data_IF_899161720975
#
_entry.id   IF_899161720975
#
_cell.length_a   1.000
_cell.length_b   1.000
_cell.length_c   1.000
_cell.angle_alpha   90.00
_cell.angle_beta   90.00
_cell.angle_gamma   90.00
#
_symmetry.space_group_name_H-M   'P 1'
#
loop_
_entity.id
_entity.type
_entity.pdbx_description
1 polymer ?
#
# COMPACT_ATOMS: atom_id res chain seq x y z
N UNK A 1 47.59 -69.42 41.41
CA UNK A 1 47.15 -69.24 40.51
C UNK A 1 49.24 -67.68 40.18
N UNK A 2 49.43 -68.38 39.25
CA UNK A 2 50.72 -67.38 38.82
C UNK A 2 50.34 -66.52 38.30
N UNK A 3 51.88 -65.23 38.69
CA UNK A 3 51.45 -63.69 38.50
C UNK A 3 51.22 -63.47 36.98
N UNK A 4 51.69 -64.59 36.22
CA UNK A 4 51.04 -64.81 34.69
C UNK A 4 49.86 -64.29 34.56
N UNK A 5 48.96 -65.55 34.70
CA UNK A 5 47.80 -65.57 34.90
C UNK A 5 46.88 -64.12 35.39
N UNK A 6 47.12 -63.68 36.22
CA UNK A 6 46.08 -62.36 37.01
C UNK A 6 46.58 -61.27 35.44
N UNK A 7 47.91 -61.27 34.97
CA UNK A 7 47.99 -60.14 33.70
C UNK A 7 47.29 -60.41 32.50
N UNK A 8 47.57 -61.80 32.57
CA UNK A 8 46.58 -62.36 31.32
C UNK A 8 45.12 -61.72 31.36
N UNK A 9 44.52 -61.97 32.53
CA UNK A 9 43.18 -61.61 33.23
C UNK A 9 42.85 -59.72 32.82
N UNK A 10 43.94 -59.34 33.47
CA UNK A 10 43.86 -57.99 33.66
C UNK A 10 44.15 -57.25 32.16
N UNK A 11 44.52 -57.79 31.20
CA UNK A 11 44.84 -57.21 29.67
C UNK A 11 43.37 -57.80 29.10
N UNK A 12 42.52 -58.98 29.23
CA UNK A 12 41.26 -59.55 28.83
C UNK A 12 40.24 -58.63 29.28
N UNK A 13 40.40 -58.08 30.60
CA UNK A 13 39.74 -57.11 30.85
C UNK A 13 39.78 -55.66 30.54
N UNK A 14 40.47 -55.61 30.58
CA UNK A 14 41.06 -54.63 29.46
C UNK A 14 40.20 -53.76 27.93
N UNK A 15 40.85 -55.11 27.21
CA UNK A 15 40.30 -55.39 25.76
C UNK A 15 38.52 -55.76 25.86
N UNK A 16 38.05 -56.05 27.12
CA UNK A 16 36.47 -56.04 27.04
C UNK A 16 36.01 -54.65 27.08
N UNK A 17 36.78 -53.81 27.66
CA UNK A 17 36.18 -52.59 28.18
C UNK A 17 36.26 -51.24 26.91
N UNK A 18 37.48 -51.76 26.37
CA UNK A 18 37.93 -50.98 25.47
C UNK A 18 36.67 -51.34 23.74
N UNK A 19 36.52 -52.55 23.76
CA UNK A 19 35.93 -53.20 22.76
C UNK A 19 34.46 -52.65 23.22
N UNK A 20 34.01 -52.49 24.37
CA UNK A 20 32.77 -51.45 24.57
C UNK A 20 32.70 -50.29 24.36
N UNK A 21 33.56 -49.60 24.44
CA UNK A 21 33.57 -48.29 24.45
C UNK A 21 33.93 -47.70 22.67
N UNK A 22 34.18 -48.87 21.63
CA UNK A 22 34.44 -49.12 20.55
C UNK A 22 33.19 -48.97 19.79
N UNK A 23 32.64 -50.12 20.90
CA UNK A 23 30.89 -49.88 20.26
C UNK A 23 30.19 -48.37 20.28
N UNK A 24 30.16 -48.09 21.57
CA UNK A 24 29.34 -47.33 22.11
C UNK A 24 30.20 -45.51 20.69
N UNK A 25 31.11 -45.85 20.58
CA UNK A 25 31.66 -44.61 19.57
C UNK A 25 30.94 -44.80 18.16
N UNK A 26 31.31 -45.96 17.86
CA UNK A 26 30.23 -46.50 16.31
C UNK A 26 28.42 -45.42 16.60
N UNK A 27 27.98 -46.53 17.43
CA UNK A 27 26.86 -45.95 17.57
C UNK A 27 26.74 -44.30 17.58
N UNK A 28 27.46 -43.59 18.46
CA UNK A 28 27.59 -42.33 18.22
C UNK A 28 27.71 -41.45 17.00
N UNK A 29 29.05 -42.07 15.96
CA UNK A 29 29.06 -41.79 14.71
C UNK A 29 28.05 -42.31 14.10
N UNK A 30 27.14 -43.48 13.72
CA UNK A 30 26.00 -43.37 12.99
C UNK A 30 25.01 -42.26 13.34
N UNK A 31 24.66 -41.69 14.60
CA UNK A 31 23.77 -40.96 15.10
C UNK A 31 23.65 -39.57 14.59
N UNK A 32 25.34 -39.09 14.50
CA UNK A 32 25.76 -37.91 13.91
C UNK A 32 25.53 -37.77 12.41
N UNK A 33 26.05 -38.94 12.05
CA UNK A 33 25.75 -39.12 10.04
C UNK A 33 24.39 -39.17 9.85
N UNK A 34 23.30 -39.66 10.67
CA UNK A 34 22.12 -39.48 10.48
C UNK A 34 21.54 -38.06 10.64
N UNK A 35 21.98 -37.44 11.69
CA UNK A 35 21.33 -36.03 11.78
C UNK A 35 21.90 -35.35 10.75
N UNK A 36 23.32 -35.06 10.66
CA UNK A 36 23.84 -34.58 9.48
C UNK A 36 22.99 -34.47 8.43
N UNK A 37 22.59 -35.64 7.57
CA UNK A 37 22.25 -35.75 6.27
C UNK A 37 20.58 -35.42 6.86
N UNK A 38 19.89 -35.29 7.74
CA UNK A 38 18.82 -35.33 7.94
C UNK A 38 18.79 -33.23 7.71
N UNK A 39 20.01 -32.73 8.16
CA UNK A 39 20.48 -31.30 8.33
C UNK A 39 20.52 -31.11 6.82
N UNK A 40 21.17 -31.28 6.05
CA UNK A 40 21.72 -31.20 4.47
C UNK A 40 20.30 -30.96 4.07
N UNK A 41 19.59 -32.24 4.14
CA UNK A 41 17.95 -32.44 3.38
C UNK A 41 17.18 -30.78 3.45
N UNK A 42 17.02 -30.74 4.85
CA UNK A 42 16.61 -29.44 5.32
C UNK A 42 16.75 -27.80 4.59
N UNK A 43 18.35 -28.02 4.56
CA UNK A 43 18.76 -26.66 3.75
C UNK A 43 18.95 -26.92 2.46
N UNK A 44 18.61 -27.95 1.96
CA UNK A 44 18.18 -27.86 0.60
C UNK A 44 16.51 -27.86 -0.14
N UNK A 45 15.79 -27.93 1.07
CA UNK A 45 14.52 -27.53 0.79
C UNK A 45 14.33 -26.40 1.09
N UNK A 46 15.25 -25.61 2.26
CA UNK A 46 14.93 -24.18 2.59
C UNK A 46 15.55 -23.01 1.34
N UNK A 47 16.52 -23.89 0.33
CA UNK A 47 17.33 -23.44 -0.56
C UNK A 47 16.49 -23.10 -1.84
N UNK A 48 15.17 -24.25 -2.14
CA UNK A 48 14.02 -24.45 -2.95
C UNK A 48 12.89 -23.48 -3.04
N UNK A 49 12.65 -23.15 -1.62
CA UNK A 49 11.53 -22.47 -1.02
C UNK A 49 12.02 -21.14 -1.43
N UNK A 50 13.56 -20.60 -0.85
CA UNK A 50 13.77 -18.98 -0.99
C UNK A 50 14.27 -18.89 -3.05
N UNK A 51 14.46 -19.61 -3.71
CA UNK A 51 14.83 -19.77 -5.08
C UNK A 51 13.10 -19.46 -5.74
N UNK A 52 12.11 -19.81 -4.95
CA UNK A 52 10.35 -19.76 -5.79
C UNK A 52 10.10 -18.58 -5.12
N UNK A 53 10.54 -18.03 -4.09
CA UNK A 53 10.43 -17.00 -3.30
C UNK A 53 11.12 -15.73 -4.43
N UNK A 54 12.18 -15.61 -4.65
CA UNK A 54 12.91 -14.86 -5.47
C UNK A 54 12.55 -14.35 -6.71
N UNK A 55 12.37 -15.81 -7.09
CA UNK A 55 11.14 -16.00 -8.43
C UNK A 55 9.68 -14.63 -8.72
N UNK A 56 9.45 -14.88 -7.76
CA UNK A 56 8.02 -14.53 -7.36
C UNK A 56 8.28 -13.05 -7.32
N UNK A 57 9.29 -12.56 -6.72
CA UNK A 57 9.37 -11.22 -6.30
C UNK A 57 9.49 -10.21 -7.70
N UNK A 58 10.91 -11.13 -8.37
CA UNK A 58 11.37 -10.67 -9.57
C UNK A 58 10.43 -10.28 -10.33
N UNK A 59 9.32 -11.32 -10.88
CA UNK A 59 7.76 -11.04 -11.39
C UNK A 59 7.23 -9.90 -11.15
N UNK A 60 6.65 -9.91 -9.42
CA UNK A 60 6.10 -8.74 -9.11
C UNK A 60 6.76 -7.29 -9.42
N UNK A 61 8.31 -6.87 -9.37
CA UNK A 61 8.83 -5.87 -9.91
C UNK A 61 8.51 -5.53 -11.16
N UNK A 62 8.74 -6.26 -12.20
CA UNK A 62 8.30 -6.16 -13.58
C UNK A 62 7.07 -5.64 -13.68
N UNK A 63 5.64 -6.53 -12.72
CA UNK A 63 4.58 -6.05 -13.03
C UNK A 63 4.58 -4.70 -12.58
N UNK A 64 5.22 -4.42 -11.98
CA UNK A 64 4.90 -3.06 -11.30
C UNK A 64 5.55 -1.65 -12.04
N UNK A 65 6.85 -2.33 -12.44
CA UNK A 65 7.30 -1.26 -13.33
C UNK A 65 6.24 -1.15 -15.09
N UNK A 66 5.84 -2.47 -14.95
CA UNK A 66 4.90 -2.40 -16.66
C UNK A 66 3.85 -1.36 -16.06
N UNK A 67 3.51 -1.77 -14.97
CA UNK A 67 1.93 -0.17 -14.94
C UNK A 67 2.60 1.06 -14.43
N UNK A 68 3.52 0.83 -13.80
CA UNK A 68 4.52 2.77 -13.82
C UNK A 68 4.58 3.13 -15.21
N UNK A 69 4.87 1.89 -16.27
CA UNK A 69 5.19 3.06 -17.82
C UNK A 69 3.69 3.23 -18.19
N UNK A 70 2.51 2.50 -17.64
CA UNK A 70 1.56 2.62 -18.15
C UNK A 70 0.72 3.84 -17.64
N UNK A 71 1.12 3.79 -16.24
CA UNK A 71 0.21 5.43 -15.61
C UNK A 71 1.38 6.75 -16.54
N UNK A 72 2.28 6.47 -16.63
CA UNK A 72 3.49 7.59 -17.07
C UNK A 72 2.60 8.14 -18.52
N UNK A 73 2.37 6.99 -19.22
CA UNK A 73 1.67 7.02 -20.83
C UNK A 73 0.35 7.78 -20.22
N UNK A 74 -0.42 7.60 -19.59
CA UNK A 74 -1.99 8.04 -19.45
C UNK A 74 -2.04 8.80 -18.55
N UNK A 75 -0.83 9.65 -17.72
CA UNK A 75 -0.38 11.02 -17.95
C UNK A 75 -0.30 11.93 -18.88
N UNK A 76 0.88 11.74 -19.52
CA UNK A 76 1.11 12.11 -20.84
C UNK A 76 0.21 12.69 -21.67
N UNK A 77 -0.88 11.46 -21.81
CA UNK A 77 -2.52 11.32 -22.42
C UNK A 77 -3.01 12.41 -22.26
N UNK A 78 -3.09 12.74 -20.93
CA UNK A 78 -4.01 13.38 -19.90
C UNK A 78 -3.56 15.02 -20.42
N UNK A 79 -2.14 15.07 -20.35
CA UNK A 79 -1.49 16.55 -20.16
C UNK A 79 -1.44 16.73 -21.75
N UNK A 80 -1.31 16.36 -22.96
CA UNK A 80 -2.00 16.42 -24.10
C UNK A 80 -3.47 16.97 -24.37
N UNK A 81 -4.39 16.21 -23.50
CA UNK A 81 -6.20 16.39 -23.33
C UNK A 81 -6.04 17.59 -22.94
N UNK A 82 -5.55 17.88 -21.70
CA UNK A 82 -5.59 19.34 -21.12
C UNK A 82 -5.20 20.48 -22.02
N UNK A 83 -4.27 20.27 -22.84
CA UNK A 83 -3.43 21.53 -24.12
C UNK A 83 -4.63 21.85 -24.80
N UNK A 84 -5.08 20.91 -24.78
CA UNK A 84 -6.01 20.56 -26.13
C UNK A 84 -7.47 21.08 -25.83
N UNK A 85 -8.08 21.23 -24.60
CA UNK A 85 -8.99 21.88 -23.90
C UNK A 85 -8.85 23.08 -23.55
N UNK A 86 -7.53 23.60 -23.10
CA UNK A 86 -7.04 24.70 -23.21
C UNK A 86 -7.64 25.69 -24.52
N UNK A 87 -6.70 25.39 -25.06
CA UNK A 87 -6.68 26.07 -27.03
C UNK A 87 -8.28 26.07 -26.76
N UNK A 88 -9.00 25.10 -26.98
CA UNK A 88 -10.77 25.38 -26.78
C UNK A 88 -11.43 26.79 -26.33
N UNK A 89 -10.69 26.60 -25.35
CA UNK A 89 -11.51 27.13 -24.16
C UNK A 89 -10.57 29.09 -24.34
N UNK A 90 -9.60 29.21 -24.94
CA UNK A 90 -8.98 30.26 -25.53
C UNK A 90 -9.97 31.05 -26.76
N UNK A 91 -9.75 29.51 -27.99
CA UNK A 91 -10.84 30.17 -29.35
C UNK A 91 -12.34 30.24 -28.60
N UNK A 92 -12.91 29.87 -27.70
CA UNK A 92 -14.27 30.31 -27.26
C UNK A 92 -14.40 31.87 -26.91
N UNK A 93 -13.50 31.98 -25.90
CA UNK A 93 -12.97 32.95 -25.26
C UNK A 93 -13.45 34.40 -26.60
N UNK A 94 -12.11 34.63 -27.50
CA UNK A 94 -12.03 34.70 -29.05
C UNK A 94 -13.40 34.99 -29.25
N UNK A 95 -13.79 34.09 -29.99
CA UNK A 95 -15.30 34.34 -30.28
C UNK A 95 -16.24 35.03 -29.79
N UNK A 96 -16.18 34.58 -28.32
CA UNK A 96 -16.99 35.90 -27.43
C UNK A 96 -17.03 37.10 -27.38
N UNK A 97 -15.55 37.67 -27.74
CA UNK A 97 -15.13 38.69 -28.14
C UNK A 97 -15.98 39.10 -29.32
N UNK A 98 -15.35 39.03 -30.06
CA UNK A 98 -16.47 39.15 -31.74
C UNK A 98 -17.66 39.17 -31.64
N UNK A 99 -18.26 38.02 -30.74
CA UNK A 99 -19.89 38.17 -30.84
C UNK A 99 -19.88 39.57 -30.21
N UNK A 100 -19.69 39.90 -29.72
CA UNK A 100 -19.51 41.34 -28.26
C UNK A 100 -19.45 42.74 -29.43
N UNK A 101 -18.53 42.21 -29.96
CA UNK A 101 -18.07 43.93 -30.92
C UNK A 101 -19.06 43.65 -31.96
N UNK A 102 -19.39 42.48 -32.79
CA UNK A 102 -20.53 42.48 -33.56
C UNK A 102 -22.09 42.97 -32.76
N UNK A 103 -22.28 42.44 -31.78
CA UNK A 103 -23.31 43.27 -30.98
C UNK A 103 -23.27 44.46 -31.17
N UNK A 104 -22.38 45.35 -30.46
CA UNK A 104 -22.03 46.27 -29.83
C UNK A 104 -22.35 47.65 -30.89
N UNK A 105 -21.12 46.72 -32.86
CA UNK A 105 -22.21 47.14 -34.14
C UNK A 105 -23.68 47.07 -34.34
N UNK A 106 -23.81 45.93 -33.90
CA UNK A 106 -25.35 46.53 -34.48
C UNK A 106 -26.22 47.53 -33.25
N UNK A 107 -26.13 47.20 -31.89
CA UNK A 107 -26.65 48.26 -31.06
C UNK A 107 -26.24 49.53 -31.89
N UNK A 108 -24.93 49.99 -32.47
CA UNK A 108 -24.94 51.07 -32.74
C UNK A 108 -25.81 51.41 -33.96
N UNK A 109 -26.30 50.66 -34.99
CA UNK A 109 -26.68 50.68 -36.31
C UNK A 109 -28.22 50.67 -35.59
N UNK A 110 -28.59 50.22 -34.63
CA UNK A 110 -30.45 50.61 -34.19
C UNK A 110 -30.63 51.94 -33.20
N UNK A 111 -29.72 52.19 -32.36
CA UNK A 111 -29.49 53.54 -32.30
C UNK A 111 -29.68 54.32 -33.45
N UNK A 112 -28.66 54.57 -34.36
CA UNK A 112 -28.62 55.28 -35.49
C UNK A 112 -30.22 55.15 -36.62
N UNK A 113 -31.21 53.59 -36.50
CA UNK A 113 -31.98 53.39 -37.04
C UNK A 113 -33.26 54.34 -36.11
N UNK A 114 -33.26 54.20 -34.62
CA UNK A 114 -34.04 54.80 -33.86
C UNK A 114 -34.42 56.52 -34.31
N UNK A 115 -32.36 56.93 -34.36
CA UNK A 115 -32.73 58.38 -34.63
C UNK A 115 -33.23 58.71 -36.19
N UNK A 116 -33.40 58.16 -37.26
CA UNK A 116 -34.19 58.10 -37.95
C UNK A 116 -35.23 57.82 -38.35
N UNK A 117 -36.37 58.20 -37.91
CA UNK A 117 -37.89 58.46 -37.90
C UNK A 117 -38.30 58.08 -39.45
N UNK A 118 -37.90 57.44 -40.46
CA UNK A 118 -38.59 56.75 -41.82
C UNK A 118 -38.68 55.09 -41.95
N UNK A 119 -39.89 54.74 -41.40
CA UNK A 119 -40.54 53.14 -41.32
C UNK A 119 -39.72 52.53 -42.15
N UNK A 120 -39.01 51.32 -42.13
CA UNK A 120 -39.08 50.34 -42.87
C UNK A 120 -39.27 48.61 -42.52
N UNK A 121 -39.31 47.53 -43.10
CA UNK A 121 -39.85 46.22 -42.54
C UNK A 121 -38.70 45.46 -41.95
N UNK A 122 -37.31 46.00 -42.16
CA UNK A 122 -36.24 45.11 -41.55
C UNK A 122 -35.93 45.88 -40.23
N UNK A 123 -37.10 46.23 -39.33
CA UNK A 123 -36.63 46.31 -37.83
C UNK A 123 -37.63 45.32 -37.74
N UNK A 124 -39.42 44.92 -38.30
CA UNK A 124 -39.81 43.94 -37.77
C UNK A 124 -38.67 42.09 -37.81
N UNK A 125 -38.59 42.35 -38.96
CA UNK A 125 -37.29 41.12 -39.45
C UNK A 125 -35.75 40.69 -37.90
N UNK A 126 -35.73 42.36 -37.64
CA UNK A 126 -34.86 41.96 -36.47
C UNK A 126 -34.84 42.07 -34.95
N UNK A 127 -36.35 42.71 -34.98
CA UNK A 127 -36.97 42.22 -33.70
C UNK A 127 -37.42 40.98 -33.44
N UNK A 128 -37.52 40.56 -34.70
CA UNK A 128 -37.90 39.03 -34.93
C UNK A 128 -36.85 37.79 -34.53
N UNK A 129 -35.56 38.37 -35.03
CA UNK A 129 -34.50 37.43 -34.75
C UNK A 129 -33.54 37.93 -33.15
N UNK A 130 -33.89 38.83 -32.95
CA UNK A 130 -33.82 39.02 -31.54
C UNK A 130 -34.18 38.80 -30.38
N UNK A 131 -35.77 38.02 -30.37
CA UNK A 131 -36.56 37.73 -29.96
C UNK A 131 -36.18 36.20 -29.85
N UNK A 132 -36.48 35.37 -31.28
CA UNK A 132 -35.40 34.32 -31.17
C UNK A 132 -34.27 33.96 -30.50
N UNK A 133 -33.42 34.60 -30.40
CA UNK A 133 -32.03 34.67 -30.30
C UNK A 133 -32.43 34.64 -28.54
N UNK A 134 -32.92 35.35 -27.77
CA UNK A 134 -33.34 35.33 -26.10
C UNK A 134 -34.35 34.38 -25.62
N UNK A 135 -34.79 33.83 -26.74
CA UNK A 135 -35.91 32.80 -26.78
C UNK A 135 -35.03 31.31 -26.42
N UNK A 136 -33.94 30.99 -27.45
CA UNK A 136 -32.60 30.01 -27.23
C UNK A 136 -31.83 29.80 -26.44
N UNK A 137 -31.20 31.26 -25.83
CA UNK A 137 -30.64 31.35 -25.06
C UNK A 137 -31.43 31.21 -23.47
N UNK A 138 -32.99 31.38 -23.46
CA UNK A 138 -33.48 30.73 -22.24
C UNK A 138 -33.54 29.80 -21.97
N UNK A 139 -33.72 28.79 -23.20
CA UNK A 139 -33.82 27.40 -23.56
C UNK A 139 -32.60 26.90 -23.22
N UNK A 140 -31.60 27.38 -23.67
CA UNK A 140 -29.88 26.94 -23.30
C UNK A 140 -29.86 26.99 -21.78
N UNK A 141 -29.93 27.93 -21.54
CA UNK A 141 -29.34 28.32 -19.63
C UNK A 141 -30.51 27.01 -18.85
N UNK A 142 -31.64 26.93 -19.25
CA UNK A 142 -32.78 25.54 -18.49
C UNK A 142 -31.61 24.04 -18.77
N UNK A 143 -31.19 24.09 -19.92
CA UNK A 143 -30.65 22.76 -20.49
C UNK A 143 -29.50 22.80 -19.61
N UNK A 144 -28.59 24.06 -19.41
CA UNK A 144 -27.37 23.84 -18.64
C UNK A 144 -27.30 23.97 -17.71
N UNK A 145 -28.86 24.30 -16.33
CA UNK A 145 -28.57 24.22 -14.79
C UNK A 145 -29.20 22.44 -14.72
N UNK A 146 -29.49 22.25 -15.93
CA UNK A 146 -30.32 20.42 -15.62
C UNK A 146 -29.14 19.66 -16.02
N UNK A 147 -27.87 19.79 -16.38
CA UNK A 147 -26.68 18.77 -16.83
C UNK A 147 -26.13 19.51 -15.48
N UNK A 148 -25.64 21.07 -14.92
CA UNK A 148 -25.13 20.62 -13.50
C UNK A 148 -25.49 19.97 -12.72
N UNK A 149 -27.22 20.07 -12.41
CA UNK A 149 -27.78 19.13 -11.57
C UNK A 149 -27.48 17.84 -11.55
N UNK A 150 -27.49 17.27 -12.71
CA UNK A 150 -27.15 15.79 -13.09
C UNK A 150 -25.91 15.46 -12.66
N UNK A 151 -24.66 16.53 -13.04
CA UNK A 151 -23.26 16.25 -12.71
C UNK A 151 -23.13 16.55 -11.13
N UNK A 152 -23.95 17.17 -10.53
CA UNK A 152 -23.89 16.70 -8.74
C UNK A 152 -24.28 16.48 -8.32
N UNK A 153 -25.34 15.90 -8.89
CA UNK A 153 -25.73 14.43 -7.75
C UNK A 153 -25.41 13.17 -8.01
N UNK A 154 -24.40 13.22 -9.74
CA UNK A 154 -23.35 11.93 -9.40
C UNK A 154 -22.18 12.24 -8.90
N UNK A 155 -21.87 13.62 -8.40
CA UNK A 155 -20.69 14.02 -7.54
C UNK A 155 -20.97 13.20 -6.41
N UNK A 156 -22.44 13.96 -5.68
CA UNK A 156 -22.75 13.70 -4.28
C UNK A 156 -22.86 11.74 -3.76
N UNK A 157 -23.45 10.90 -4.99
CA UNK A 157 -23.37 9.83 -5.14
C UNK A 157 -22.13 8.98 -4.56
N UNK A 158 -21.08 9.53 -5.33
CA UNK A 158 -19.69 8.78 -5.41
C UNK A 158 -19.26 9.37 -3.82
N UNK A 159 -19.31 10.68 -3.74
CA UNK A 159 -18.64 10.62 -2.24
C UNK A 159 -19.87 10.03 -0.99
N UNK A 160 -21.11 9.61 -1.36
CA UNK A 160 -21.35 8.79 -0.47
C UNK A 160 -21.10 7.57 -0.69
N UNK A 161 -20.61 7.09 -1.57
CA UNK A 161 -19.74 5.35 -1.86
C UNK A 161 -18.41 5.58 -1.45
N UNK A 162 -17.90 6.35 -1.40
CA UNK A 162 -16.91 6.31 -0.80
C UNK A 162 -16.89 6.39 0.86
N UNK A 163 -17.77 7.28 1.25
CA UNK A 163 -17.88 7.13 2.79
C UNK A 163 -18.32 6.15 3.19
N UNK A 164 -19.19 5.42 2.41
CA UNK A 164 -19.86 4.06 3.21
C UNK A 164 -18.61 2.79 2.84
N UNK A 165 -17.46 3.15 1.47
CA UNK A 165 -17.04 2.08 1.52
C UNK A 165 -16.05 2.00 2.61
N UNK A 166 -15.50 2.85 3.27
CA UNK A 166 -14.29 4.30 4.36
C UNK A 166 -15.20 3.10 5.32
N UNK A 167 -16.09 3.62 6.13
CA UNK A 167 -17.23 2.93 7.21
C UNK A 167 -16.81 1.68 7.06
N UNK A 168 -17.05 0.74 6.04
CA UNK A 168 -16.87 -0.85 6.18
C UNK A 168 -15.41 -0.96 6.42
N UNK A 169 -14.32 -0.47 5.74
CA UNK A 169 -12.83 -0.81 5.78
C UNK A 169 -12.51 -0.86 7.41
N UNK A 170 -13.23 0.29 7.93
CA UNK A 170 -12.95 0.83 9.50
C UNK A 170 -13.89 -0.52 10.06
N UNK A 171 -14.62 -0.53 10.07
CA UNK A 171 -15.14 -1.90 10.57
C UNK A 171 -14.46 -2.56 10.86
N UNK A 172 -14.34 -3.42 9.56
CA UNK A 172 -13.14 -4.27 9.25
C UNK A 172 -11.89 -3.78 10.21
N UNK A 173 -11.16 -3.35 10.34
CA UNK A 173 -10.11 -2.71 10.88
C UNK A 173 -10.21 -2.99 12.46
N UNK A 174 -11.63 -2.39 12.80
CA UNK A 174 -11.69 -2.44 14.25
C UNK A 174 -11.93 -4.05 14.63
N UNK A 175 -12.81 -4.59 13.80
CA UNK A 175 -12.56 -6.25 14.37
C UNK A 175 -11.17 -7.03 14.13
N UNK A 176 -10.49 -6.92 13.34
CA UNK A 176 -9.30 -7.49 13.26
C UNK A 176 -8.28 -6.80 14.43
N UNK A 177 -7.95 -5.33 15.09
CA UNK A 177 -8.02 -5.00 16.28
C UNK A 177 -8.19 -5.99 17.68
N UNK A 178 -9.42 -6.09 17.58
CA UNK A 178 -10.36 -6.68 18.66
C UNK A 178 -9.40 -8.38 18.84
N UNK A 179 -9.69 -8.85 17.63
CA UNK A 179 -8.90 -10.31 17.62
C UNK A 179 -7.80 -10.06 17.99
N UNK A 180 -7.11 -9.79 17.15
CA UNK A 180 -5.29 -9.10 17.78
C UNK A 180 -5.02 -9.69 19.57
N UNK A 181 -6.36 -8.02 20.25
CA UNK A 181 -5.95 -8.26 21.53
C UNK A 181 -6.32 -9.72 21.95
N UNK A 182 -7.71 -10.00 21.81
CA UNK A 182 -7.81 -11.18 22.07
C UNK A 182 -6.88 -12.61 21.80
N UNK A 183 -6.06 -12.55 21.14
CA UNK A 183 -4.88 -13.55 20.59
C UNK A 183 -3.94 -13.00 21.24
N UNK A 184 -3.80 -12.14 21.83
CA UNK A 184 -2.54 -11.93 22.98
C UNK A 184 -2.81 -12.22 24.14
N UNK A 185 -4.22 -11.88 24.26
CA UNK A 185 -4.66 -12.11 26.13
C UNK A 185 -4.38 -13.28 26.40
N UNK A 186 -5.10 -14.41 25.16
CA UNK A 186 -4.72 -15.90 25.39
C UNK A 186 -3.18 -16.42 25.17
N UNK A 187 -2.33 -15.77 24.64
CA UNK A 187 -0.67 -15.97 24.41
C UNK A 187 -0.51 -15.63 25.41
N UNK A 188 -0.75 -14.76 26.39
CA UNK A 188 -0.18 -14.36 27.71
C UNK A 188 -0.58 -15.59 28.49
N UNK A 189 -1.93 -16.18 28.24
CA UNK A 189 -2.61 -17.09 29.78
C UNK A 189 -1.51 -18.13 29.65
N UNK A 190 -1.26 -18.19 28.28
CA UNK A 190 -0.84 -19.76 27.76
C UNK A 190 0.54 -19.63 28.55
N UNK A 191 1.34 -18.48 28.20
CA UNK A 191 2.70 -18.04 28.51
C UNK A 191 2.66 -18.37 30.52
N UNK A 192 1.72 -17.94 30.64
CA UNK A 192 1.85 -17.67 32.44
C UNK A 192 1.47 -19.41 32.82
N UNK A 193 0.87 -20.61 31.93
CA UNK A 193 0.75 -21.43 32.27
C UNK A 193 1.88 -22.51 31.97
N UNK A 194 2.42 -22.17 31.11
CA UNK A 194 4.07 -22.65 31.13
C UNK A 194 4.79 -21.97 32.21
N UNK A 195 4.92 -20.81 32.59
CA UNK A 195 5.98 -20.34 33.35
C UNK A 195 4.98 -21.54 34.87
N UNK A 196 3.83 -21.15 35.46
CA UNK A 196 3.69 -21.67 36.48
C UNK A 196 4.08 -23.50 36.67
N UNK A 197 4.21 -24.08 35.50
CA UNK A 197 4.77 -25.82 35.29
C UNK A 197 6.11 -25.65 35.14
N UNK A 198 6.81 -24.37 34.54
CA UNK A 198 8.14 -24.59 34.90
C UNK A 198 8.62 -24.18 36.18
N UNK A 199 8.28 -23.72 37.28
CA UNK A 199 8.10 -23.19 38.78
C UNK A 199 7.74 -24.72 39.15
N UNK A 200 7.02 -25.47 39.06
CA UNK A 200 6.69 -26.67 39.93
C UNK A 200 7.67 -27.44 39.53
N UNK A 201 8.11 -28.02 38.00
CA UNK A 201 9.28 -28.69 38.09
C UNK A 201 10.76 -28.33 38.50
N UNK A 202 10.96 -26.71 38.76
CA UNK A 202 11.81 -26.47 39.51
C UNK A 202 12.32 -26.38 40.67
N UNK A 203 10.88 -26.90 41.33
CA UNK A 203 11.20 -27.54 42.64
C UNK A 203 11.16 -29.10 43.14
N UNK A 204 10.75 -29.02 42.16
CA UNK A 204 11.18 -31.16 42.24
C UNK A 204 12.23 -32.19 41.03
N UNK A 205 12.99 -30.87 40.59
CA UNK A 205 14.39 -31.28 40.34
C UNK A 205 15.42 -30.57 40.13
N UNK A 206 16.23 -30.54 40.90
CA UNK A 206 17.78 -29.73 40.33
C UNK A 206 18.31 -30.81 39.19
N UNK A 207 18.02 -30.20 38.34
CA UNK A 207 18.73 -30.54 36.57
C UNK A 207 17.74 -30.82 35.90
N UNK A 208 17.13 -29.27 34.96
CA UNK A 208 17.21 -29.09 33.71
C UNK A 208 17.53 -27.57 33.48
N UNK A 209 18.76 -27.82 32.46
CA UNK A 209 19.51 -26.68 32.56
C UNK A 209 18.89 -26.30 30.79
N UNK A 210 18.17 -25.70 30.49
CA UNK A 210 17.95 -24.81 28.64
C UNK A 210 17.87 -25.38 27.83
N UNK A 211 17.19 -26.51 27.59
CA UNK A 211 17.05 -27.25 25.92
C UNK A 211 15.45 -28.13 26.62
N UNK A 212 14.20 -26.90 27.21
CA UNK A 212 13.03 -27.71 27.66
C UNK A 212 11.95 -26.88 26.30
N UNK A 213 11.52 -27.76 25.98
CA UNK A 213 10.15 -27.73 24.56
C UNK A 213 9.07 -26.27 25.01
N UNK A 214 9.17 -26.66 26.06
CA UNK A 214 8.60 -25.33 27.25
C UNK A 214 9.09 -23.56 26.94
N UNK A 215 10.62 -23.97 27.13
CA UNK A 215 11.41 -22.65 26.64
C UNK A 215 11.17 -21.99 25.26
N UNK A 216 11.09 -23.03 24.67
CA UNK A 216 11.50 -22.97 22.87
C UNK A 216 9.80 -21.96 22.63
N UNK A 217 8.36 -22.71 23.09
CA UNK A 217 7.46 -21.99 23.47
C UNK A 217 7.13 -20.90 23.51
N UNK A 218 7.60 -20.96 24.91
CA UNK A 218 7.90 -19.26 25.75
C UNK A 218 8.59 -18.24 24.29
N UNK A 219 9.75 -18.77 24.07
CA UNK A 219 10.18 -17.68 23.20
C UNK A 219 9.46 -17.40 21.47
N UNK A 220 8.97 -18.17 21.44
CA UNK A 220 7.78 -18.59 20.21
C UNK A 220 6.61 -17.47 20.52
N UNK A 221 6.05 -17.61 21.77
CA UNK A 221 4.94 -16.75 21.99
C UNK A 221 5.51 -15.58 22.25
N UNK A 222 6.62 -15.41 22.87
CA UNK A 222 6.89 -13.96 23.34
C UNK A 222 7.44 -12.88 21.66
N UNK A 223 8.04 -14.00 20.39
CA UNK A 223 8.15 -13.51 19.09
C UNK A 223 6.78 -13.34 18.77
N UNK A 224 5.38 -13.66 18.99
CA UNK A 224 4.49 -13.29 18.26
C UNK A 224 3.83 -12.46 18.95
N UNK A 225 3.99 -12.39 20.05
CA UNK A 225 3.30 -10.86 20.94
C UNK A 225 3.98 -9.78 20.53
N UNK A 226 5.93 -9.77 20.78
CA UNK A 226 6.06 -8.82 20.39
C UNK A 226 5.96 -8.01 18.55
N UNK A 227 5.65 -8.93 17.73
CA UNK A 227 5.62 -8.86 16.61
C UNK A 227 4.02 -7.91 16.13
N UNK A 228 2.90 -8.35 17.24
CA UNK A 228 1.61 -8.28 17.06
C UNK A 228 1.66 -6.59 17.93
N UNK A 229 2.66 -6.15 18.79
CA UNK A 229 2.41 -4.92 19.54
C UNK A 229 2.98 -3.62 18.18
N UNK A 230 4.44 -4.21 17.97
CA UNK A 230 4.97 -3.89 15.98
C UNK A 230 3.56 -3.11 14.84
N UNK A 231 3.30 -4.50 14.75
CA UNK A 231 1.85 -4.18 13.71
C UNK A 231 1.17 -3.60 14.48
N UNK A 232 0.60 -3.43 15.46
CA UNK A 232 -0.47 -2.78 15.90
C UNK A 232 -0.29 -0.90 16.58
N UNK A 233 0.99 -1.13 16.22
CA UNK A 233 1.68 0.93 16.47
C UNK A 233 2.01 1.16 14.88
N UNK A 234 1.76 0.32 14.10
CA UNK A 234 1.85 0.56 12.71
C UNK A 234 0.54 1.04 12.23
N UNK A 235 -0.16 0.39 12.43
CA UNK A 235 -1.51 0.52 12.38
C UNK A 235 -2.44 1.35 12.58
N UNK A 236 -2.83 1.72 14.06
CA UNK A 236 -2.98 2.76 14.59
C UNK A 236 -1.85 4.04 13.77
N UNK A 237 -0.57 4.04 13.62
CA UNK A 237 -0.33 5.49 13.17
C UNK A 237 -0.74 5.60 11.70
N UNK A 238 -0.91 4.82 10.83
CA UNK A 238 -1.64 4.53 9.45
C UNK A 238 -3.06 5.27 9.75
N UNK A 239 -4.43 4.60 10.54
CA UNK A 239 -5.35 5.06 11.29
C UNK A 239 -5.27 6.32 11.30
N UNK A 240 -4.24 7.59 12.16
CA UNK A 240 -4.37 8.48 12.65
C UNK A 240 -3.44 9.31 11.42
N UNK A 241 -2.82 8.81 10.76
CA UNK A 241 -2.43 9.71 9.23
C UNK A 241 -3.99 9.66 8.78
N UNK A 242 -4.50 8.70 8.41
CA UNK A 242 -5.99 8.76 7.59
C UNK A 242 -6.70 9.92 8.15
N UNK A 243 -7.30 9.71 9.29
CA UNK A 243 -8.22 10.90 10.15
C UNK A 243 -7.57 12.23 10.20
N UNK A 244 -6.39 12.46 10.12
CA UNK A 244 -6.00 13.77 9.63
C UNK A 244 -5.71 14.48 8.15
N UNK A 245 -5.86 12.90 7.18
CA UNK A 245 -5.93 13.59 5.62
C UNK A 245 -7.88 14.05 5.54
N UNK A 246 -8.56 12.82 6.49
CA UNK A 246 -9.71 13.05 6.17
C UNK A 246 -10.26 14.49 6.48
N UNK A 247 -9.56 15.05 7.55
CA UNK A 247 -10.12 16.52 7.76
C UNK A 247 -9.81 17.95 7.56
N UNK A 248 -8.10 17.63 6.46
CA UNK A 248 -7.84 18.52 5.47
C UNK A 248 -8.25 18.72 4.51
N UNK A 249 -8.62 17.79 3.92
CA UNK A 249 -9.20 17.59 2.40
C UNK A 249 -10.71 17.97 2.89
N UNK A 250 -11.10 18.22 3.99
CA UNK A 250 -12.58 19.24 3.74
C UNK A 250 -12.67 20.53 4.37
N UNK A 251 -11.16 21.45 4.43
CA UNK A 251 -11.48 22.30 5.42
C UNK A 251 -10.68 23.48 4.43
N UNK A 252 -9.64 23.14 3.48
CA UNK A 252 -8.45 23.97 2.80
C UNK A 252 -9.46 24.98 1.80
N UNK A 253 -9.87 26.64 1.78
CA UNK A 253 -9.87 26.88 1.01
C UNK A 253 -8.72 27.46 0.31
N UNK A 254 -8.90 27.06 -1.04
CA UNK A 254 -7.74 27.67 -1.67
C UNK A 254 -6.97 28.96 -1.37
N UNK A 255 -5.90 29.02 -0.94
CA UNK A 255 -5.01 30.10 -0.91
C UNK A 255 -3.86 29.86 -1.53
N UNK A 256 -4.31 30.72 -2.48
CA UNK A 256 -3.06 31.14 -3.43
C UNK A 256 -1.96 31.15 -2.47
N UNK A 257 -0.73 30.67 -2.57
CA UNK A 257 0.56 31.04 -2.45
C UNK A 257 1.72 30.30 -3.32
N UNK A 258 1.98 31.50 -4.38
CA UNK A 258 3.22 30.81 -5.28
C UNK A 258 3.86 29.57 -5.78
N UNK A 259 4.26 29.10 -6.48
CA UNK A 259 4.59 27.92 -7.01
C UNK A 259 6.08 28.10 -6.32
N UNK A 260 6.33 27.50 -5.54
CA UNK A 260 7.86 26.78 -4.97
C UNK A 260 7.51 25.64 -5.57
N UNK A 261 9.15 25.69 -6.93
CA UNK A 261 10.10 24.52 -7.60
C UNK A 261 9.90 23.27 -6.42
N UNK A 262 9.17 22.15 -6.77
CA UNK A 262 9.42 21.05 -6.31
C UNK A 262 11.10 20.93 -7.10
N UNK A 263 12.14 20.90 -6.67
CA UNK A 263 13.76 20.80 -6.57
C UNK A 263 13.55 19.16 -6.54
N UNK A 264 13.90 18.18 -7.31
CA UNK A 264 13.99 16.38 -7.40
C UNK A 264 15.46 16.89 -7.31
N UNK A 265 16.14 16.96 -6.03
CA UNK A 265 17.30 16.67 -5.42
C UNK A 265 17.33 14.84 -5.71
N UNK A 266 17.14 14.23 -7.05
CA UNK A 266 17.55 12.92 -7.03
C UNK A 266 19.30 13.15 -6.79
N UNK A 267 19.30 12.32 -5.54
CA UNK A 267 21.19 11.78 -4.76
C UNK A 267 21.72 11.42 -6.23
N UNK A 268 22.33 12.17 -7.12
CA UNK A 268 23.06 11.45 -7.96
C UNK A 268 24.01 10.67 -7.66
N UNK A 269 24.08 10.27 -6.26
CA UNK A 269 24.73 8.72 -6.08
C UNK A 269 24.51 7.46 -6.43
N UNK A 270 22.85 7.84 -6.03
CA UNK A 270 22.20 6.31 -6.58
C UNK A 270 22.72 6.25 -8.49
N UNK A 271 22.24 7.26 -8.93
CA UNK A 271 22.26 6.87 -10.10
C UNK A 271 23.75 6.86 -10.83
N UNK A 272 24.53 7.05 -10.26
CA UNK A 272 25.76 6.89 -10.52
C UNK A 272 26.34 5.32 -10.49
N UNK A 273 25.76 4.71 -9.14
CA UNK A 273 26.09 3.54 -9.18
C UNK A 273 25.28 2.50 -9.99
N UNK A 274 24.10 3.21 -10.12
CA UNK A 274 23.39 2.47 -11.29
C UNK A 274 23.88 2.17 -12.89
N UNK A 275 24.61 3.39 -13.22
CA UNK A 275 25.16 3.07 -14.43
C UNK A 275 26.12 2.60 -14.59
N UNK A 276 26.87 2.56 -13.09
CA UNK A 276 28.45 1.67 -13.27
C UNK A 276 28.30 -0.09 -13.29
N UNK A 277 27.05 -0.34 -12.74
CA UNK A 277 26.53 -1.58 -12.65
C UNK A 277 26.41 -2.12 -13.87
N UNK A 278 26.08 -1.10 -15.13
CA UNK A 278 26.06 -2.17 -16.35
C UNK A 278 26.98 -1.82 -17.44
N UNK A 279 28.33 -1.25 -17.25
CA UNK A 279 29.07 -0.92 -17.78
C UNK A 279 30.11 -2.27 -17.48
#
# INVERSE_FOLDING_TARGET
MSSLENQIKEIENNIIVKEGKIQTLLKDIEEIKYKSQLYYENLIDQQEILLKKKKQNILLELKINNLIKNNIKTSKNIDHVNIHINCLFDELKNTKCDIKEKYNKINNIFYFLDNYTKCNNNIIVTTSILKNFFNKKKEHDILLKSILHKNTNKKNKLINNIKQINSNINNVISNILILDEEIISNLNKIKNVIYDILNIYQEEKKIYQNNCEFNICLNIINKIIEKQQNDNNIFLHIYNISDSIHNNIITYPYKNHNAQKIQLELNTQEFLELENFFS
#
